data_IF_637478430097
#
_entry.id   IF_637478430097
#
_cell.length_a   1.000
_cell.length_b   1.000
_cell.length_c   1.000
_cell.angle_alpha   90.00
_cell.angle_beta   90.00
_cell.angle_gamma   90.00
#
_symmetry.space_group_name_H-M   'P 1'
#
loop_
_entity.id
_entity.type
_entity.pdbx_description
1 polymer ?
#
# COMPACT_ATOMS: atom_id res chain seq x y z
N UNK A 1 17.85 3.28 0.94
CA UNK A 1 16.28 2.86 1.82
C UNK A 1 16.93 0.76 1.80
N UNK A 2 17.03 0.44 2.86
CA UNK A 2 17.24 -1.16 3.09
C UNK A 2 15.65 -1.80 3.13
N UNK A 3 15.43 -2.46 2.37
CA UNK A 3 14.23 -3.17 2.16
C UNK A 3 13.95 -4.48 2.62
N UNK A 4 14.79 -4.18 4.36
CA UNK A 4 14.65 -5.35 5.29
C UNK A 4 13.95 -4.46 6.61
N UNK A 5 14.55 -3.34 6.54
CA UNK A 5 14.38 -2.18 7.88
C UNK A 5 13.68 -1.00 7.35
N UNK A 6 12.19 -0.78 7.20
CA UNK A 6 11.82 0.32 6.63
C UNK A 6 10.39 0.38 7.39
N UNK A 7 9.48 1.31 7.97
CA UNK A 7 8.41 1.67 8.47
C UNK A 7 7.56 1.85 6.98
N UNK A 8 6.33 0.55 7.27
CA UNK A 8 5.34 0.96 6.31
C UNK A 8 4.74 2.40 5.67
N UNK A 9 5.09 3.05 6.27
CA UNK A 9 4.42 4.83 6.39
C UNK A 9 6.22 5.30 5.45
N UNK A 10 7.13 5.40 5.42
CA UNK A 10 8.11 5.75 5.13
C UNK A 10 8.24 5.66 3.24
N UNK A 11 7.48 4.29 2.71
CA UNK A 11 7.65 3.94 1.30
C UNK A 11 6.79 4.96 0.50
N UNK A 12 7.54 5.78 -0.29
CA UNK A 12 6.06 6.78 -0.99
C UNK A 12 5.64 6.16 -1.98
N UNK A 13 4.11 6.44 -1.98
CA UNK A 13 3.65 5.52 -2.94
C UNK A 13 3.75 6.06 -4.88
N UNK A 14 4.11 4.83 -5.35
CA UNK A 14 4.61 5.21 -6.83
C UNK A 14 3.44 5.01 -7.23
N UNK A 15 3.20 6.21 -8.79
CA UNK A 15 2.40 6.53 -10.01
C UNK A 15 2.83 6.04 -10.93
N UNK A 16 2.23 6.19 -12.25
CA UNK A 16 1.95 5.42 -13.04
C UNK A 16 4.01 5.93 -13.69
N UNK A 17 4.00 6.25 -13.45
CA UNK A 17 5.69 6.36 -14.25
C UNK A 17 6.32 5.85 -14.11
N UNK A 18 6.52 5.71 -12.28
CA UNK A 18 7.35 4.75 -11.98
C UNK A 18 6.66 3.25 -11.48
N UNK A 19 5.85 3.12 -12.30
CA UNK A 19 5.39 1.53 -12.20
C UNK A 19 5.69 1.03 -14.02
N UNK A 20 5.57 1.77 -14.84
CA UNK A 20 5.73 1.44 -16.22
C UNK A 20 7.19 0.97 -16.30
N UNK A 21 7.02 -0.20 -17.61
CA UNK A 21 8.15 -1.23 -17.68
C UNK A 21 8.34 -1.05 -19.26
N UNK A 22 9.71 -1.31 -19.46
CA UNK A 22 10.18 -0.78 -20.61
C UNK A 22 9.17 -1.54 -21.82
N UNK A 23 8.38 -2.81 -21.74
CA UNK A 23 7.43 -3.24 -22.58
C UNK A 23 6.63 -2.19 -22.86
N UNK A 24 5.94 -1.73 -23.97
CA UNK A 24 4.79 -0.92 -24.50
C UNK A 24 3.22 -1.02 -23.15
N UNK A 25 2.93 -0.45 -23.11
CA UNK A 25 1.77 -0.30 -21.90
C UNK A 25 1.56 -1.85 -21.22
N UNK A 26 2.59 -1.78 -20.07
CA UNK A 26 2.53 -2.67 -19.34
C UNK A 26 3.04 -2.15 -18.30
N UNK A 27 2.62 -2.54 -17.15
CA UNK A 27 2.55 -2.45 -15.38
C UNK A 27 2.71 -3.39 -14.87
N UNK A 28 3.57 -2.98 -13.76
CA UNK A 28 3.81 -4.21 -12.67
C UNK A 28 3.44 -3.05 -11.53
N UNK A 29 2.07 -3.75 -10.84
CA UNK A 29 1.51 -3.08 -9.43
C UNK A 29 1.44 -4.16 -8.32
N UNK A 30 0.68 -3.65 -7.58
CA UNK A 30 0.64 -4.55 -6.06
C UNK A 30 1.71 -4.91 -5.27
N UNK A 31 1.65 -6.25 -5.00
CA UNK A 31 3.12 -6.71 -3.95
C UNK A 31 4.10 -6.99 -5.01
N UNK A 32 4.25 -7.10 -5.87
CA UNK A 32 5.52 -7.10 -7.28
C UNK A 32 6.20 -6.10 -7.48
N UNK A 33 5.07 -4.62 -7.16
CA UNK A 33 5.65 -3.51 -7.57
C UNK A 33 6.65 -3.27 -6.69
N UNK A 34 5.72 -3.36 -5.12
CA UNK A 34 6.19 -3.18 -3.68
C UNK A 34 8.01 -3.86 -3.45
N UNK A 35 8.80 -4.29 -3.86
CA UNK A 35 9.48 -5.47 -3.71
C UNK A 35 9.62 -6.41 -2.74
N UNK A 36 10.43 -6.36 -1.97
CA UNK A 36 10.96 -7.24 -0.65
C UNK A 36 10.26 -6.98 0.45
N UNK A 37 9.81 -6.12 0.79
CA UNK A 37 8.78 -5.40 1.45
C UNK A 37 8.15 -6.24 2.40
N UNK A 38 7.62 -6.43 3.42
CA UNK A 38 7.09 -7.97 4.23
C UNK A 38 5.75 -7.06 4.27
N UNK A 39 5.54 -5.88 4.45
CA UNK A 39 4.58 -5.16 4.79
C UNK A 39 3.52 -4.51 3.77
N UNK A 40 3.26 -4.96 2.43
CA UNK A 40 2.32 -4.17 1.96
C UNK A 40 0.82 -3.92 2.14
N UNK A 41 1.22 -2.84 1.80
CA UNK A 41 -0.63 -2.83 2.01
C UNK A 41 -1.81 -2.16 0.83
N UNK A 42 -3.02 -2.60 0.88
CA UNK A 42 -3.23 -2.32 -0.03
C UNK A 42 -4.29 -0.98 -0.29
N UNK A 43 -4.21 -0.06 0.73
CA UNK A 43 -4.12 1.29 0.63
C UNK A 43 -3.09 2.05 -0.95
N UNK A 44 -1.74 1.34 -0.77
CA UNK A 44 -0.92 1.49 -1.67
C UNK A 44 -1.24 0.99 -3.17
N UNK A 45 -1.45 -0.14 -3.21
CA UNK A 45 -2.39 -0.83 -4.56
C UNK A 45 -3.38 -0.16 -5.34
N UNK A 46 -4.35 -0.26 -4.32
CA UNK A 46 -5.32 1.27 -4.66
C UNK A 46 -5.26 2.19 -5.39
N UNK A 47 -3.78 3.39 -5.08
CA UNK A 47 -3.19 4.41 -5.63
C UNK A 47 -2.65 3.90 -6.66
N UNK A 48 -1.89 2.87 -6.90
CA UNK A 48 -0.69 2.15 -7.82
C UNK A 48 -1.76 2.24 -8.70
N UNK A 49 -3.49 1.51 -8.64
CA UNK A 49 -4.03 1.05 -9.91
C UNK A 49 -5.23 2.67 -10.66
N UNK A 50 -5.24 3.46 -9.42
CA UNK A 50 -5.83 4.40 -9.78
C UNK A 50 -5.04 5.43 -10.64
N UNK A 51 -3.51 5.43 -10.06
CA UNK A 51 -2.70 6.23 -11.45
C UNK A 51 -2.69 5.68 -12.40
N UNK A 52 -2.43 4.52 -12.67
CA UNK A 52 -2.20 3.65 -14.11
C UNK A 52 -3.59 3.77 -14.87
N UNK A 53 -4.52 3.42 -13.87
CA UNK A 53 -5.61 3.13 -14.73
C UNK A 53 -6.23 5.12 -15.29
N UNK A 54 -5.74 6.06 -14.64
CA UNK A 54 -5.91 7.17 -15.08
C UNK A 54 -5.09 7.70 -16.26
N UNK A 55 -3.96 7.47 -16.20
CA UNK A 55 -3.10 7.55 -17.62
C UNK A 55 -3.88 6.58 -18.72
N UNK A 56 -4.12 5.18 -18.65
CA UNK A 56 -4.81 4.64 -19.91
C UNK A 56 -5.86 5.18 -20.48
N UNK A 57 -7.19 5.93 -19.27
CA UNK A 57 -7.71 6.68 -19.91
C UNK A 57 -7.67 8.21 -20.37
N UNK A 58 -6.46 8.53 -20.72
CA UNK A 58 -5.45 10.29 -20.78
C UNK A 58 -5.90 11.06 -19.66
N UNK A 59 -6.12 10.75 -18.62
CA UNK A 59 -5.76 11.28 -17.86
C UNK A 59 -4.35 11.64 -17.38
N UNK A 60 -3.61 12.32 -17.69
CA UNK A 60 -2.46 12.17 -17.67
C UNK A 60 -2.06 13.19 -16.31
N UNK A 61 -2.95 14.49 -16.11
CA UNK A 61 -2.49 15.53 -15.09
C UNK A 61 -3.16 14.26 -13.87
N UNK A 62 -4.00 13.77 -13.61
CA UNK A 62 -4.45 12.69 -12.07
C UNK A 62 -3.40 11.72 -12.13
N UNK A 63 -2.89 11.23 -13.87
CA UNK A 63 -1.79 10.05 -12.99
C UNK A 63 -0.89 10.54 -12.54
N UNK A 64 -0.20 12.14 -12.58
CA UNK A 64 1.04 12.27 -12.15
C UNK A 64 0.29 12.37 -10.89
N UNK A 65 -0.97 12.90 -9.93
CA UNK A 65 -0.59 13.41 -8.88
C UNK A 65 -0.60 12.08 -8.00
N UNK A 66 0.03 11.87 -6.25
CA UNK A 66 -0.34 11.31 -5.58
C UNK A 66 -1.28 11.87 -4.96
N UNK A 67 -2.38 10.84 -4.00
CA UNK A 67 -3.25 11.11 -3.39
C UNK A 67 -3.64 10.58 -2.09
N UNK A 68 -2.66 9.36 -1.92
CA UNK A 68 -2.56 8.42 -0.80
C UNK A 68 -1.96 9.05 0.11
N UNK A 69 -2.05 9.48 1.37
CA UNK A 69 -1.37 9.99 2.48
C UNK A 69 -1.46 9.07 3.56
N UNK A 70 -0.08 8.57 3.89
CA UNK A 70 0.13 7.46 4.99
C UNK A 70 0.37 7.95 6.13
N UNK A 71 0.29 7.97 7.43
CA UNK A 71 1.03 8.70 8.59
C UNK A 71 2.44 7.79 8.25
N UNK A 72 3.81 8.66 9.00
CA UNK A 72 4.71 7.79 8.58
C UNK A 72 4.99 7.37 9.82
N UNK A 73 4.26 6.55 10.79
CA UNK A 73 4.15 5.30 11.64
C UNK A 73 2.73 5.09 11.98
N UNK A 74 2.66 3.50 12.39
CA UNK A 74 1.62 3.62 13.13
C UNK A 74 0.73 2.68 11.77
N UNK A 75 0.95 2.47 10.99
CA UNK A 75 0.29 1.91 9.61
C UNK A 75 0.52 0.13 9.72
N UNK A 76 1.45 -0.13 10.24
CA UNK A 76 1.63 -1.81 10.48
C UNK A 76 0.98 -2.36 11.50
N UNK A 77 1.15 -1.22 12.76
CA UNK A 77 0.98 -2.20 14.20
C UNK A 77 -0.73 -2.56 14.15
N UNK A 78 -0.62 -3.33 14.22
CA UNK A 78 -2.26 -4.15 14.85
C UNK A 78 -2.38 -3.90 15.91
N UNK A 79 -3.17 -2.91 16.25
CA UNK A 79 -3.47 -3.14 17.95
C UNK A 79 -3.76 -4.06 18.23
N UNK A 80 -3.66 -4.91 19.54
CA UNK A 80 -4.04 -6.11 20.15
C UNK A 80 -5.22 -5.80 20.05
N UNK A 81 -6.33 -7.20 19.38
CA UNK A 81 -8.18 -7.02 19.49
C UNK A 81 -7.54 -6.79 21.72
N UNK A 82 -8.71 -6.27 22.52
CA UNK A 82 -8.67 -6.36 23.74
C UNK A 82 -9.20 -7.76 23.92
N UNK A 83 -8.25 -8.64 24.67
CA UNK A 83 -9.13 -9.96 25.45
C UNK A 83 -10.15 -9.81 25.50
N UNK A 84 -11.01 -10.63 24.97
CA UNK A 84 -12.72 -10.78 25.14
C UNK A 84 -12.86 -11.22 26.90
N UNK A 85 -13.37 -10.31 27.09
CA UNK A 85 -13.85 -10.44 28.64
C UNK A 85 -14.58 -12.05 28.93
N UNK A 86 -13.77 -12.65 29.57
CA UNK A 86 -13.61 -14.48 30.08
C UNK A 86 -14.90 -14.23 30.55
N UNK A 87 -16.49 -14.34 30.07
CA UNK A 87 -17.26 -14.21 31.23
C UNK A 87 -17.10 -15.84 31.59
N UNK A 88 -16.84 -15.71 33.08
CA UNK A 88 -16.97 -16.95 33.39
C UNK A 88 -18.04 -17.41 34.20
N UNK A 89 -18.51 -18.06 33.38
CA UNK A 89 -19.55 -19.09 33.98
C UNK A 89 -19.49 -20.14 35.01
N UNK A 90 -19.41 -20.21 36.13
CA UNK A 90 -19.50 -21.08 37.11
C UNK A 90 -21.04 -21.35 37.20
N UNK A 91 -20.83 -23.09 36.60
CA UNK A 91 -22.04 -23.93 37.08
C UNK A 91 -22.19 -25.09 37.85
N UNK A 92 -21.91 -25.40 38.63
CA UNK A 92 -21.91 -26.38 39.90
C UNK A 92 -21.16 -27.67 39.44
#
# INVERSE_FOLDING_TARGET
>A
MDPNIHSCGTVRPHGEKELRQPEKNFYIIGSKSYGRAPTFLLATDYEQARSVVAYINGDHESAQQVKLKLPETGVCKLTPKPPAAKTSCCCD
#
